data_IF_218681157248
#
_entry.id   IF_218681157248
#
_cell.length_a   1.000
_cell.length_b   1.000
_cell.length_c   1.000
_cell.angle_alpha   90.00
_cell.angle_beta   90.00
_cell.angle_gamma   90.00
#
_symmetry.space_group_name_H-M   'P 1'
#
loop_
_entity.id
_entity.type
_entity.pdbx_description
1 polymer ?
#
# COMPACT_ATOMS: atom_id res chain seq x y z
N UNK A 1 -24.73 -10.65 -10.11
CA UNK A 1 -24.14 -9.79 -9.13
C UNK A 1 -25.27 -10.15 -7.89
N UNK A 2 -24.20 -11.16 -7.09
CA UNK A 2 -24.52 -10.96 -5.40
C UNK A 2 -24.07 -9.83 -4.73
N UNK A 3 -25.14 -9.67 -4.04
CA UNK A 3 -24.58 -8.58 -2.75
C UNK A 3 -25.42 -9.23 -1.27
N UNK A 4 -23.59 -9.65 -0.92
CA UNK A 4 -23.69 -10.25 0.33
C UNK A 4 -23.36 -9.20 0.99
N UNK A 5 -24.38 -8.84 2.83
CA UNK A 5 -24.07 -8.20 3.39
C UNK A 5 -23.74 -8.63 4.58
N UNK A 6 -22.29 -9.32 4.91
CA UNK A 6 -22.25 -9.78 5.86
C UNK A 6 -21.84 -9.50 7.24
N UNK A 7 -22.44 -9.01 8.30
CA UNK A 7 -21.84 -8.22 9.70
C UNK A 7 -21.32 -9.21 10.45
N UNK A 8 -20.03 -9.45 10.62
CA UNK A 8 -19.30 -9.92 11.66
C UNK A 8 -19.16 -8.83 13.01
N UNK A 9 -19.77 -9.86 14.06
CA UNK A 9 -19.63 -9.30 15.52
C UNK A 9 -18.68 -10.03 16.14
N UNK A 10 -17.50 -9.72 16.55
CA UNK A 10 -16.62 -9.98 17.40
C UNK A 10 -16.79 -10.06 19.04
N UNK A 11 -17.26 -11.02 19.40
CA UNK A 11 -17.50 -11.25 21.06
C UNK A 11 -16.13 -11.52 21.87
N UNK A 12 -16.08 -10.91 22.86
CA UNK A 12 -15.04 -10.56 23.58
C UNK A 12 -15.13 -11.28 24.70
N UNK A 13 -14.58 -11.98 25.49
CA UNK A 13 -14.94 -12.89 26.94
C UNK A 13 -13.66 -11.93 27.77
N UNK A 14 -14.52 -11.99 28.98
CA UNK A 14 -13.95 -11.04 30.09
C UNK A 14 -13.38 -11.83 31.19
N UNK A 15 -12.23 -11.32 31.51
CA UNK A 15 -11.60 -12.28 32.83
C UNK A 15 -11.32 -11.02 33.65
N UNK A 16 -10.81 -11.40 35.41
CA UNK A 16 -10.82 -10.25 35.71
C UNK A 16 -9.52 -9.62 36.13
N UNK A 17 -9.77 -8.39 36.89
CA UNK A 17 -8.82 -7.82 37.62
C UNK A 17 -7.58 -6.78 37.46
N UNK A 18 -7.67 -6.49 36.68
CA UNK A 18 -6.87 -5.01 36.07
C UNK A 18 -6.89 -4.22 35.55
N UNK A 19 -6.41 -3.01 35.78
CA UNK A 19 -6.63 -1.14 35.20
C UNK A 19 -7.31 -1.83 33.66
N UNK A 20 -8.62 -1.06 33.53
CA UNK A 20 -9.47 -1.57 32.06
C UNK A 20 -8.67 -1.50 31.09
N UNK A 21 -8.43 -2.35 30.35
CA UNK A 21 -7.61 -2.50 29.09
C UNK A 21 -8.17 -1.41 28.67
N UNK A 22 -7.35 -0.36 28.21
CA UNK A 22 -7.91 0.27 27.07
C UNK A 22 -8.62 -0.11 25.51
N UNK A 23 -10.14 0.09 25.51
CA UNK A 23 -10.71 -0.33 24.62
C UNK A 23 -10.22 -1.17 23.32
N UNK A 24 -10.50 -2.41 23.20
CA UNK A 24 -9.71 -2.58 21.86
C UNK A 24 -10.59 -1.74 20.69
N UNK A 25 -10.04 -1.12 19.85
CA UNK A 25 -10.80 -0.80 18.94
C UNK A 25 -11.41 -1.47 18.04
N UNK A 26 -12.58 -2.06 18.38
CA UNK A 26 -13.02 -2.73 17.33
C UNK A 26 -13.58 -1.80 16.13
N UNK A 27 -12.36 -1.99 15.31
CA UNK A 27 -13.02 -1.99 13.78
C UNK A 27 -14.26 -2.34 13.05
N UNK A 28 -15.33 -2.08 13.15
CA UNK A 28 -16.23 -2.78 12.10
C UNK A 28 -15.85 -2.52 11.33
N UNK A 29 -15.46 -3.75 10.84
CA UNK A 29 -14.71 -4.45 9.07
C UNK A 29 -16.58 -4.36 8.39
N UNK A 30 -16.91 -3.68 7.12
CA UNK A 30 -17.99 -3.84 6.53
C UNK A 30 -17.55 -4.43 5.21
N UNK A 31 -17.59 -5.47 4.54
CA UNK A 31 -17.77 -6.04 3.39
C UNK A 31 -18.38 -4.85 2.22
N UNK A 32 -18.13 -4.24 1.79
CA UNK A 32 -18.86 -3.29 0.50
C UNK A 32 -18.98 -3.67 -0.71
N UNK A 33 -17.94 -4.51 -1.29
CA UNK A 33 -18.80 -5.50 -2.34
C UNK A 33 -17.74 -6.31 -3.04
N UNK A 34 -18.07 -7.26 -3.50
CA UNK A 34 -17.33 -8.65 -4.13
C UNK A 34 -17.51 -8.21 -6.19
N UNK A 35 -16.54 -8.32 -6.41
CA UNK A 35 -16.36 -8.05 -8.09
C UNK A 35 -15.54 -9.19 -8.79
N UNK A 36 -16.23 -10.33 -9.28
CA UNK A 36 -15.14 -11.22 -10.31
C UNK A 36 -14.68 -10.44 -11.45
N UNK A 37 -13.43 -10.93 -11.64
CA UNK A 37 -12.44 -10.27 -12.68
C UNK A 37 -12.76 -10.91 -14.01
N UNK A 38 -13.29 -11.92 -14.25
CA UNK A 38 -13.67 -12.66 -15.61
C UNK A 38 -12.57 -13.77 -15.59
N UNK A 39 -11.82 -13.83 -15.10
CA UNK A 39 -10.77 -14.38 -15.23
C UNK A 39 -9.20 -14.16 -15.47
N UNK A 40 -9.11 -12.70 -15.94
CA UNK A 40 -7.98 -12.14 -16.16
C UNK A 40 -7.10 -11.25 -14.75
N UNK A 41 -5.99 -11.89 -14.55
CA UNK A 41 -4.93 -11.73 -14.01
C UNK A 41 -4.98 -9.95 -13.40
N UNK A 42 -5.29 -10.09 -11.82
CA UNK A 42 -4.77 -8.56 -11.54
C UNK A 42 -3.77 -8.72 -10.83
N UNK A 43 -2.45 -7.67 -11.08
CA UNK A 43 -1.71 -7.27 -11.07
C UNK A 43 -1.76 -6.13 -9.76
N UNK A 44 -2.03 -5.45 -9.65
CA UNK A 44 -2.68 -4.15 -8.74
C UNK A 44 -4.24 -3.87 -8.38
N UNK A 45 -4.17 -3.61 -7.79
CA UNK A 45 -5.55 -2.25 -7.29
C UNK A 45 -5.12 -1.30 -6.34
N UNK A 46 -6.04 -0.02 -6.51
CA UNK A 46 -5.95 1.09 -5.69
C UNK A 46 -7.48 1.45 -5.49
N UNK A 47 -7.44 1.95 -4.46
CA UNK A 47 -8.77 2.52 -3.58
C UNK A 47 -8.54 4.49 -3.82
N UNK A 48 -9.69 5.01 -3.74
CA UNK A 48 -9.99 6.27 -3.82
C UNK A 48 -10.14 6.73 -2.12
N UNK A 49 -9.33 8.02 -1.60
CA UNK A 49 -9.30 7.94 -0.14
C UNK A 49 -10.56 7.96 0.88
N UNK A 50 -11.33 7.77 -0.06
CA UNK A 50 -13.02 8.07 0.68
C UNK A 50 -13.63 6.74 0.50
N UNK A 51 -12.43 5.81 -0.32
CA UNK A 51 -12.95 4.15 -0.47
C UNK A 51 -14.64 3.85 -1.62
N UNK A 52 -15.18 5.16 -2.10
CA UNK A 52 -15.88 5.22 -2.91
C UNK A 52 -15.79 4.07 -4.28
N UNK A 53 -14.35 4.47 -4.98
CA UNK A 53 -14.19 3.68 -6.64
C UNK A 53 -12.56 3.21 -5.95
N UNK A 54 -12.87 1.62 -6.48
CA UNK A 54 -11.73 0.50 -6.68
C UNK A 54 -11.46 0.88 -7.97
N UNK A 55 -9.92 0.75 -8.39
CA UNK A 55 -9.48 0.41 -9.59
C UNK A 55 -8.30 -0.49 -9.73
N UNK A 56 -8.80 -1.99 -10.74
CA UNK A 56 -7.60 -2.57 -11.06
C UNK A 56 -6.91 -2.73 -12.25
N UNK A 57 -5.81 -3.14 -12.11
CA UNK A 57 -4.92 -3.13 -13.44
C UNK A 57 -4.47 -4.44 -13.36
N UNK A 58 -4.62 -4.84 -14.77
CA UNK A 58 -4.66 -6.38 -15.44
C UNK A 58 -3.57 -6.42 -16.31
N UNK A 59 -3.20 -7.75 -15.68
CA UNK A 59 -1.98 -8.32 -17.01
C UNK A 59 -2.21 -7.98 -18.54
N UNK A 60 -3.26 -7.92 -19.18
CA UNK A 60 -3.61 -7.63 -20.51
C UNK A 60 -3.51 -6.39 -21.14
N UNK A 61 -3.35 -5.38 -19.75
CA UNK A 61 -2.70 -3.66 -19.96
C UNK A 61 -4.16 -3.04 -19.87
N UNK A 62 -5.46 -3.66 -19.70
CA UNK A 62 -6.96 -2.61 -18.81
C UNK A 62 -6.93 -2.46 -17.45
N UNK A 63 -7.12 -1.59 -17.47
CA UNK A 63 -7.93 -0.97 -16.20
C UNK A 63 -9.31 -1.26 -15.87
N UNK A 64 -10.09 -1.37 -15.09
CA UNK A 64 -11.31 -1.66 -14.70
C UNK A 64 -11.67 -0.49 -13.69
N UNK A 65 -12.38 0.49 -13.43
CA UNK A 65 -12.92 1.31 -12.43
C UNK A 65 -14.51 1.01 -12.49
N UNK A 66 -14.86 1.23 -10.86
CA UNK A 66 -16.00 0.56 -10.58
C UNK A 66 -16.55 1.59 -9.18
N UNK A 67 -17.37 1.96 -9.16
CA UNK A 67 -18.02 2.54 -7.69
C UNK A 67 -18.78 1.36 -7.16
N UNK A 68 -18.67 0.63 -5.50
CA UNK A 68 -19.39 -0.41 -5.40
C UNK A 68 -20.68 0.02 -4.97
N UNK A 69 -21.18 0.99 -4.76
CA UNK A 69 -22.33 1.31 -4.02
C UNK A 69 -23.49 1.64 -5.16
N UNK A 70 -22.73 1.90 -6.04
CA UNK A 70 -23.92 2.15 -7.83
C UNK A 70 -24.44 0.86 -8.55
N UNK A 71 -23.66 -0.13 -7.42
CA UNK A 71 -24.37 -1.56 -8.55
C UNK A 71 -23.88 -1.37 -9.85
N UNK A 72 -23.35 -0.42 -10.62
CA UNK A 72 -23.03 -0.08 -11.90
C UNK A 72 -22.20 -1.03 -12.29
N UNK A 73 -22.04 -1.63 -13.61
CA UNK A 73 -20.82 -2.72 -14.73
C UNK A 73 -19.48 -1.58 -14.09
N UNK A 74 -18.79 -2.15 -14.03
CA UNK A 74 -17.40 -1.36 -14.11
C UNK A 74 -17.19 -0.45 -15.48
N UNK A 75 -16.33 0.52 -15.26
CA UNK A 75 -16.03 1.10 -16.91
C UNK A 75 -14.21 0.42 -16.85
N UNK A 76 -14.18 -0.09 -18.21
CA UNK A 76 -12.97 -0.66 -19.09
C UNK A 76 -12.68 0.13 -19.26
N UNK A 77 -11.23 0.21 -19.54
CA UNK A 77 -10.60 1.40 -20.33
C UNK A 77 -8.93 0.46 -20.60
N UNK A 78 -8.50 0.22 -22.05
CA UNK A 78 -7.26 -0.15 -22.60
C UNK A 78 -6.19 0.76 -22.34
N UNK A 79 -4.74 0.64 -21.92
CA UNK A 79 -4.06 1.44 -21.96
C UNK A 79 -2.66 1.09 -22.65
N UNK A 80 -2.29 -0.22 -22.70
CA UNK A 80 -1.15 -0.75 -23.54
C UNK A 80 -1.71 -2.21 -23.55
N UNK A 81 -0.88 -2.34 -25.10
CA UNK A 81 -0.70 -4.34 -24.85
C UNK A 81 0.34 -4.90 -23.54
N UNK A 82 0.12 -3.99 -22.97
CA UNK A 82 1.69 -4.45 -21.83
C UNK A 82 0.72 -4.09 -20.40
N UNK A 83 1.13 -5.02 -19.64
CA UNK A 83 0.51 -5.25 -17.86
C UNK A 83 0.81 -3.60 -17.33
N UNK A 84 -0.46 -3.65 -16.30
CA UNK A 84 -0.23 -1.97 -15.31
C UNK A 84 0.41 -2.25 -14.27
N UNK A 85 1.64 -1.75 -13.72
CA UNK A 85 2.75 -2.14 -13.06
C UNK A 85 2.06 -1.76 -12.05
N UNK A 86 1.28 -0.40 -11.92
CA UNK A 86 0.48 0.19 -10.87
C UNK A 86 -0.50 1.27 -11.02
N UNK A 87 -1.10 1.33 -9.94
CA UNK A 87 -2.45 2.56 -9.77
C UNK A 87 -2.43 3.54 -8.52
N UNK A 88 -2.79 4.79 -9.05
CA UNK A 88 -3.30 5.56 -7.87
C UNK A 88 -4.29 6.44 -8.11
N UNK A 89 -5.23 6.49 -7.20
CA UNK A 89 -6.11 7.63 -7.48
C UNK A 89 -5.66 8.98 -6.59
N UNK A 90 -5.90 9.76 -7.54
CA UNK A 90 -5.23 11.04 -6.79
C UNK A 90 -6.38 11.39 -5.37
N UNK A 91 -6.40 11.97 -4.10
CA UNK A 91 -6.65 12.47 -2.96
C UNK A 91 -8.27 13.13 -3.04
N UNK A 92 -8.31 13.87 -4.23
CA UNK A 92 -9.90 13.89 -4.65
C UNK A 92 -10.64 12.95 -5.14
N UNK A 93 -9.67 11.62 -5.63
CA UNK A 93 -10.76 10.68 -5.85
C UNK A 93 -11.18 11.08 -8.13
N UNK A 94 -10.82 12.19 -8.48
CA UNK A 94 -11.60 12.60 -9.79
C UNK A 94 -10.37 12.53 -10.75
N UNK A 95 -9.04 12.05 -10.14
CA UNK A 95 -8.00 11.36 -11.36
C UNK A 95 -7.59 10.35 -11.19
N UNK A 96 -6.81 9.33 -11.72
CA UNK A 96 -6.45 7.86 -11.86
C UNK A 96 -5.21 7.97 -12.15
N UNK A 97 -4.44 7.63 -11.93
CA UNK A 97 -2.45 7.60 -12.64
C UNK A 97 -2.89 6.02 -12.90
N UNK A 98 -1.91 6.07 -13.86
CA UNK A 98 -1.53 4.43 -14.21
C UNK A 98 0.16 4.05 -14.85
N UNK A 99 0.21 3.25 -14.51
CA UNK A 99 2.18 3.11 -14.90
C UNK A 99 1.88 1.88 -15.69
N UNK A 100 2.24 1.53 -16.80
CA UNK A 100 2.78 0.53 -17.52
C UNK A 100 4.36 -0.09 -17.41
N UNK A 101 4.19 -1.84 -17.27
CA UNK A 101 5.34 -2.14 -17.26
C UNK A 101 6.52 -1.95 -17.85
N UNK A 102 7.70 -2.17 -17.74
CA UNK A 102 8.70 -2.41 -17.94
C UNK A 102 9.73 -1.42 -18.95
N UNK A 103 9.44 -1.41 -20.11
CA UNK A 103 9.70 -0.70 -21.47
C UNK A 103 9.48 0.59 -21.69
N UNK A 104 8.52 0.94 -21.16
CA UNK A 104 7.56 2.31 -21.90
C UNK A 104 7.85 3.17 -20.76
N UNK A 105 8.16 2.64 -19.23
CA UNK A 105 7.61 3.65 -18.17
C UNK A 105 6.81 4.47 -18.19
N UNK A 106 5.83 4.46 -18.97
CA UNK A 106 4.77 5.32 -19.19
C UNK A 106 4.04 5.96 -18.31
N UNK A 107 3.48 6.90 -17.93
CA UNK A 107 2.49 7.28 -16.51
C UNK A 107 1.62 8.07 -17.51
N UNK A 108 0.24 7.29 -17.28
CA UNK A 108 -0.76 8.45 -17.67
C UNK A 108 -1.81 8.67 -16.65
N UNK A 109 -2.55 9.66 -16.82
CA UNK A 109 -3.65 10.50 -15.85
C UNK A 109 -4.71 10.81 -16.92
N UNK A 110 -5.95 9.92 -15.91
CA UNK A 110 -6.93 9.58 -16.50
C UNK A 110 -8.07 10.13 -15.51
N UNK A 111 -8.89 11.03 -16.35
CA UNK A 111 -10.15 11.41 -15.25
C UNK A 111 -11.53 10.55 -16.06
N UNK A 112 -12.52 10.77 -14.82
CA UNK A 112 -13.65 10.89 -15.20
C UNK A 112 -14.39 11.29 -16.74
N UNK A 113 -15.16 10.82 -17.55
CA UNK A 113 -15.43 11.41 -18.79
C UNK A 113 -17.31 11.62 -18.24
N UNK A 114 -17.73 12.10 -19.45
CA UNK A 114 -19.09 12.54 -19.25
C UNK A 114 -20.47 11.61 -18.70
N UNK A 115 -20.11 10.47 -19.40
CA UNK A 115 -20.82 9.53 -19.16
C UNK A 115 -20.27 8.57 -17.55
N UNK A 116 -21.57 7.69 -16.90
CA UNK A 116 -20.70 7.49 -15.59
C UNK A 116 -19.98 6.04 -15.52
N UNK A 117 -19.43 5.10 -16.41
CA UNK A 117 -18.53 4.93 -16.91
C UNK A 117 -17.57 5.08 -17.92
N UNK A 118 -17.53 6.00 -18.04
CA UNK A 118 -15.86 6.39 -19.18
C UNK A 118 -15.63 7.38 -18.20
N UNK A 119 -13.75 6.75 -18.79
CA UNK A 119 -12.55 7.51 -18.51
C UNK A 119 -11.82 7.73 -19.49
N UNK A 120 -11.28 8.96 -19.46
CA UNK A 120 -10.54 9.44 -20.89
C UNK A 120 -8.98 9.96 -19.93
N UNK A 121 -8.64 9.84 -21.15
CA UNK A 121 -6.89 9.45 -20.86
C UNK A 121 -6.77 11.54 -20.85
N UNK A 122 -5.91 12.16 -19.74
CA UNK A 122 -6.03 13.52 -19.61
C UNK A 122 -4.84 13.54 -20.39
N UNK A 123 -3.73 12.97 -20.17
CA UNK A 123 -2.08 13.21 -20.45
C UNK A 123 -1.02 12.02 -20.36
N UNK A 124 -0.04 12.09 -21.08
CA UNK A 124 0.74 10.62 -20.88
C UNK A 124 2.36 11.12 -20.65
N UNK A 125 3.22 10.88 -19.79
CA UNK A 125 4.32 11.37 -20.23
C UNK A 125 5.27 9.84 -19.86
N UNK A 126 6.55 10.02 -20.51
CA UNK A 126 7.67 8.74 -20.50
C UNK A 126 8.39 9.35 -18.91
N UNK A 127 8.10 8.44 -18.23
CA UNK A 127 8.87 8.96 -16.54
C UNK A 127 10.21 7.78 -16.72
N UNK A 128 10.73 7.04 -17.33
CA UNK A 128 11.66 6.37 -17.58
C UNK A 128 11.69 4.63 -17.64
N UNK A 129 12.96 3.54 -17.10
CA UNK A 129 12.68 2.90 -17.30
C UNK A 129 12.41 1.70 -16.35
N UNK A 130 11.40 0.40 -16.23
CA UNK A 130 11.78 -0.07 -14.82
C UNK A 130 10.97 0.51 -13.65
N UNK A 131 9.93 1.44 -14.15
CA UNK A 131 9.34 1.94 -13.23
C UNK A 131 7.96 1.07 -12.49
N UNK A 132 7.40 0.99 -11.22
CA UNK A 132 7.12 -0.17 -10.70
C UNK A 132 5.89 0.38 -9.48
N UNK A 133 5.85 1.52 -9.27
CA UNK A 133 5.15 2.69 -7.98
C UNK A 133 5.14 3.59 -8.18
N UNK A 134 3.51 4.27 -7.83
CA UNK A 134 2.73 5.33 -8.19
C UNK A 134 2.67 5.86 -6.59
N UNK A 135 2.57 7.06 -6.37
CA UNK A 135 2.46 7.91 -5.22
C UNK A 135 1.98 9.17 -5.23
N UNK A 136 0.69 9.12 -5.14
CA UNK A 136 0.30 10.74 -5.03
C UNK A 136 0.59 11.49 -3.62
N UNK A 137 1.05 12.77 -3.58
CA UNK A 137 1.36 13.73 -2.34
C UNK A 137 -0.63 13.96 -2.09
N UNK A 138 -0.55 14.61 -0.87
CA UNK A 138 -2.05 14.37 -0.16
C UNK A 138 -2.94 15.37 -0.99
N UNK A 139 -2.12 16.67 -1.65
CA UNK A 139 -2.78 17.77 -2.31
C UNK A 139 -3.11 17.21 -3.84
N UNK A 140 -2.87 15.92 -3.92
CA UNK A 140 -2.94 15.66 -5.38
C UNK A 140 -2.02 16.34 -6.86
N UNK A 141 -1.14 17.41 -6.64
CA UNK A 141 -0.31 18.36 -6.94
C UNK A 141 0.95 17.95 -7.55
N UNK A 142 1.41 16.85 -6.70
CA UNK A 142 2.70 15.49 -7.23
C UNK A 142 2.46 14.20 -7.20
N UNK A 143 2.91 13.81 -8.12
CA UNK A 143 2.84 12.10 -8.09
C UNK A 143 4.42 11.70 -8.30
N UNK A 144 4.80 10.97 -7.52
CA UNK A 144 6.11 10.31 -7.41
C UNK A 144 5.60 9.02 -7.99
N UNK A 145 7.14 8.80 -8.76
CA UNK A 145 6.92 7.17 -9.55
C UNK A 145 8.53 6.79 -9.57
N UNK A 146 8.13 5.31 -8.57
CA UNK A 146 9.87 4.98 -8.17
C UNK A 146 9.88 3.80 -9.77
N UNK A 147 11.50 4.34 -9.99
CA UNK A 147 11.68 3.21 -10.93
C UNK A 147 13.03 2.84 -10.48
N UNK A 148 13.80 1.33 -11.25
CA UNK A 148 14.58 0.73 -11.00
C UNK A 148 15.71 1.93 -9.81
N UNK A 149 15.98 2.42 -10.38
CA UNK A 149 17.87 3.36 -9.24
C UNK A 149 16.94 4.65 -8.43
N UNK A 150 15.85 5.02 -9.37
CA UNK A 150 15.29 6.80 -8.70
C UNK A 150 14.14 6.88 -8.64
N UNK A 151 13.53 7.88 -7.98
CA UNK A 151 11.96 8.22 -7.88
C UNK A 151 11.71 9.89 -8.39
N UNK A 152 11.18 9.53 -9.68
CA UNK A 152 10.93 10.56 -10.46
C UNK A 152 9.68 11.31 -9.63
N UNK A 153 9.80 13.01 -9.40
CA UNK A 153 8.69 13.49 -8.75
C UNK A 153 8.36 14.47 -10.36
N UNK A 154 6.27 14.30 -10.90
CA UNK A 154 6.09 14.61 -11.86
C UNK A 154 5.15 15.94 -11.33
N UNK A 155 4.56 16.89 -11.72
CA UNK A 155 4.19 17.97 -11.38
C UNK A 155 2.41 17.67 -12.30
N UNK A 156 1.44 17.16 -11.32
CA UNK A 156 0.08 16.81 -11.81
C UNK A 156 -0.66 17.90 -12.95
N UNK A 157 -0.48 18.99 -12.85
CA UNK A 157 -0.93 20.31 -13.31
C UNK A 157 -0.68 20.29 -14.69
N UNK A 158 0.16 20.16 -15.04
CA UNK A 158 0.83 20.43 -16.21
C UNK A 158 2.40 19.29 -16.25
N UNK A 159 1.38 17.83 -16.84
CA UNK A 159 2.13 16.46 -16.92
C UNK A 159 4.05 16.75 -16.88
N UNK A 160 4.65 16.97 -16.36
CA UNK A 160 6.32 17.34 -16.57
C UNK A 160 7.18 16.96 -15.09
N UNK A 161 8.01 15.89 -15.45
CA UNK A 161 9.29 15.76 -14.00
C UNK A 161 9.52 16.84 -13.73
N UNK A 162 9.68 17.63 -12.64
CA UNK A 162 10.07 18.53 -12.02
C UNK A 162 11.39 18.25 -11.23
N UNK A 163 11.54 16.59 -10.83
CA UNK A 163 12.57 16.45 -9.97
C UNK A 163 12.57 14.94 -10.17
N UNK A 164 14.10 14.04 -10.29
CA UNK A 164 14.64 13.53 -10.33
C UNK A 164 15.57 13.01 -9.02
N UNK A 165 15.08 11.80 -8.61
CA UNK A 165 16.22 11.75 -6.97
C UNK A 165 17.05 10.35 -7.80
N UNK A 166 18.19 10.37 -7.42
CA UNK A 166 19.02 9.22 -7.81
C UNK A 166 18.75 8.39 -6.22
N UNK A 167 18.86 7.70 -6.10
CA UNK A 167 18.89 6.73 -5.10
C UNK A 167 20.37 6.49 -4.52
N UNK A 168 20.84 6.36 -3.61
CA UNK A 168 22.50 6.18 -3.16
C UNK A 168 22.43 4.75 -2.72
N UNK A 169 20.89 3.77 -3.18
CA UNK A 169 21.10 2.28 -2.75
C UNK A 169 21.78 1.70 -4.27
N UNK A 170 22.99 0.98 -3.58
CA UNK A 170 23.68 -0.04 -4.49
C UNK A 170 22.64 -0.50 -5.72
N UNK A 171 21.86 -1.11 -5.47
CA UNK A 171 20.85 -2.13 -6.09
C UNK A 171 19.61 -1.12 -6.13
N UNK A 172 18.72 -2.27 -7.41
CA UNK A 172 17.45 -0.99 -7.15
C UNK A 172 16.72 -1.22 -5.82
N UNK A 173 15.39 -0.44 -6.36
CA UNK A 173 14.95 0.29 -5.46
C UNK A 173 13.42 -0.96 -4.84
N UNK A 174 13.31 -1.34 -3.59
CA UNK A 174 12.15 -2.26 -3.45
C UNK A 174 11.05 -1.76 -3.05
N UNK A 175 11.27 -0.61 -2.43
CA UNK A 175 9.60 0.32 -2.01
C UNK A 175 9.85 1.47 -1.94
N UNK A 176 9.24 2.66 -1.67
CA UNK A 176 8.90 4.10 -1.61
C UNK A 176 7.91 4.26 -0.83
N UNK A 177 7.15 5.48 -0.67
CA UNK A 177 6.70 6.58 -0.14
C UNK A 177 6.76 7.78 -0.38
N UNK A 178 5.53 8.80 -0.15
CA UNK A 178 5.82 9.82 -0.35
C UNK A 178 4.81 10.48 0.73
N UNK A 179 5.60 11.05 1.81
CA UNK A 179 4.66 11.88 2.97
C UNK A 179 3.10 12.81 2.16
N UNK A 180 2.14 12.63 2.89
CA UNK A 180 0.74 13.52 2.61
C UNK A 180 1.18 14.95 2.04
N UNK A 181 2.55 15.84 3.18
CA UNK A 181 3.04 17.38 3.04
C UNK A 181 4.01 17.50 1.85
N UNK A 182 4.01 16.34 0.96
CA UNK A 182 5.27 16.13 -0.30
C UNK A 182 6.69 16.68 0.69
N UNK A 183 6.72 16.91 1.97
CA UNK A 183 7.60 17.09 2.14
C UNK A 183 9.44 16.08 2.66
N UNK A 184 8.57 14.90 2.22
CA UNK A 184 9.58 14.15 2.69
C UNK A 184 9.51 12.58 1.94
N UNK A 185 10.43 11.79 1.70
CA UNK A 185 10.18 10.70 0.62
C UNK A 185 10.82 9.96 0.91
N UNK A 186 10.53 8.45 1.42
CA UNK A 186 11.22 7.48 1.70
C UNK A 186 11.14 6.28 0.84
N UNK A 187 12.48 5.66 0.66
CA UNK A 187 12.86 4.74 -0.08
C UNK A 187 13.91 3.83 0.43
N UNK A 188 13.47 2.18 0.00
CA UNK A 188 14.13 1.45 0.49
C UNK A 188 15.35 0.42 -0.64
N UNK A 189 15.71 -0.44 -0.59
CA UNK A 189 16.70 -0.89 -1.61
C UNK A 189 16.96 -2.48 -0.88
N UNK A 190 17.75 -3.60 -1.57
CA UNK A 190 18.16 -4.97 -1.64
C UNK A 190 19.19 -4.77 -0.39
N UNK A 191 19.66 -3.70 -0.29
CA UNK A 191 21.17 -3.91 0.78
C UNK A 191 20.38 -3.72 2.39
N UNK A 192 19.33 -3.69 2.53
CA UNK A 192 19.02 -3.60 4.32
C UNK A 192 18.59 -2.29 3.71
N UNK A 193 18.92 -1.25 3.62
CA UNK A 193 18.56 -0.02 4.34
C UNK A 193 17.58 0.94 3.45
N UNK A 194 17.48 1.69 4.82
CA UNK A 194 15.77 2.28 4.15
C UNK A 194 16.47 4.06 4.53
N UNK A 195 16.03 4.91 3.80
CA UNK A 195 16.24 6.13 3.29
C UNK A 195 15.51 7.09 3.70
N UNK A 196 15.61 8.22 3.96
CA UNK A 196 14.61 9.28 4.37
C UNK A 196 15.27 10.49 3.66
N UNK A 197 14.35 10.92 2.68
CA UNK A 197 14.66 12.12 1.80
C UNK A 197 14.35 13.36 2.19
N UNK A 198 14.56 14.70 1.37
CA UNK A 198 14.15 15.65 1.47
C UNK A 198 14.29 15.71 -0.29
N UNK A 199 12.59 15.51 -0.87
CA UNK A 199 12.29 15.71 -2.13
C UNK A 199 13.00 17.12 -3.14
N UNK A 200 13.10 17.91 -2.34
CA UNK A 200 13.21 19.55 -2.71
C UNK A 200 15.07 19.50 -2.98
N UNK A 201 15.47 19.36 -2.26
CA UNK A 201 16.93 19.41 -2.27
C UNK A 201 17.69 18.26 -2.53
N UNK A 202 17.02 17.25 -3.13
CA UNK A 202 17.46 15.92 -3.08
C UNK A 202 18.60 15.29 -1.94
N UNK A 203 18.49 15.54 -1.33
CA UNK A 203 19.36 14.88 -0.12
C UNK A 203 18.77 14.24 1.26
N UNK A 204 19.59 13.19 1.19
CA UNK A 204 19.42 12.21 2.40
C UNK A 204 19.03 12.90 3.69
N UNK A 205 18.32 12.49 4.33
CA UNK A 205 18.21 13.08 5.62
C UNK A 205 18.49 12.24 6.75
N UNK A 206 18.20 10.74 6.42
CA UNK A 206 18.40 9.97 7.79
C UNK A 206 18.62 8.34 6.43
N UNK A 207 19.10 7.70 6.96
CA UNK A 207 19.82 6.42 6.58
C UNK A 207 19.16 5.13 7.65
N UNK A 208 18.78 4.77 7.60
CA UNK A 208 18.07 2.96 8.63
C UNK A 208 18.81 1.96 8.54
N UNK A 209 18.81 1.33 9.20
CA UNK A 209 19.12 -0.76 8.42
C UNK A 209 18.23 -1.62 9.58
N UNK A 210 17.56 -1.77 8.15
CA UNK A 210 16.77 -3.14 8.69
C UNK A 210 17.13 -4.72 9.09
N UNK A 211 18.79 -4.42 8.15
CA UNK A 211 19.42 -6.32 8.20
C UNK A 211 19.89 -6.35 9.63
N UNK A 212 19.90 -5.26 10.65
CA UNK A 212 20.36 -6.04 11.93
C UNK A 212 19.19 -6.95 12.55
N UNK A 213 18.21 -7.45 12.11
CA UNK A 213 17.13 -8.19 13.51
C UNK A 213 17.19 -9.25 12.88
N UNK A 214 18.43 -9.72 13.31
CA UNK A 214 18.79 -11.07 13.42
C UNK A 214 18.52 -11.79 14.34
N UNK A 215 17.45 -13.10 13.89
CA UNK A 215 17.58 -14.37 15.20
C UNK A 215 18.78 -14.83 15.22
N UNK A 216 19.52 -14.56 16.49
CA UNK A 216 20.97 -15.71 16.63
C UNK A 216 20.38 -16.74 16.75
N UNK A 217 21.01 -17.66 16.16
CA UNK A 217 20.90 -18.99 16.43
C UNK A 217 19.93 -19.92 15.44
N UNK A 218 19.25 -19.56 14.17
CA UNK A 218 18.21 -20.26 13.26
C UNK A 218 19.41 -20.40 11.82
N UNK A 219 20.79 -20.75 11.70
CA UNK A 219 21.41 -20.67 10.30
C UNK A 219 22.39 -21.81 10.65
N UNK A 220 22.84 -22.69 10.41
CA UNK A 220 23.92 -23.84 10.25
C UNK A 220 25.16 -22.86 10.15
N UNK A 221 26.33 -22.91 11.14
CA UNK A 221 27.88 -21.86 10.76
C UNK A 221 28.02 -22.33 9.36
N UNK A 222 28.46 -21.08 9.02
CA UNK A 222 29.35 -20.89 7.85
C UNK A 222 28.07 -21.24 6.18
N UNK A 223 26.51 -20.98 6.47
CA UNK A 223 26.41 -20.43 5.04
C UNK A 223 26.17 -18.98 5.30
N UNK A 224 26.10 -17.97 4.02
CA UNK A 224 25.58 -16.92 3.80
C UNK A 224 25.03 -16.35 4.67
N UNK A 225 24.72 -15.54 5.33
CA UNK A 225 23.47 -15.05 5.44
C UNK A 225 22.42 -14.15 5.05
N UNK A 226 21.18 -14.94 4.80
CA UNK A 226 20.41 -14.22 3.64
C UNK A 226 19.96 -13.02 4.21
N UNK A 227 20.03 -11.85 2.85
CA UNK A 227 20.09 -10.77 2.62
C UNK A 227 18.68 -10.60 3.57
N UNK A 228 18.73 -9.56 4.11
CA UNK A 228 17.20 -8.67 5.02
C UNK A 228 16.87 -7.65 3.88
N UNK A 229 15.70 -7.19 3.41
CA UNK A 229 15.66 -6.11 2.82
C UNK A 229 14.23 -5.89 3.13
N UNK A 230 13.62 -4.33 3.30
CA UNK A 230 12.29 -4.08 3.18
C UNK A 230 11.65 -4.23 1.72
N UNK A 231 10.40 -4.56 1.84
CA UNK A 231 9.64 -5.22 1.17
C UNK A 231 8.08 -3.94 1.12
N UNK A 232 7.93 -3.32 1.95
CA UNK A 232 7.13 -1.79 2.23
C UNK A 232 8.09 -1.18 2.71
N UNK A 233 7.28 -0.27 2.91
CA UNK A 233 7.44 1.31 3.70
C UNK A 233 6.60 1.94 3.51
N UNK A 234 6.44 3.15 4.65
CA UNK A 234 5.83 4.35 4.54
C UNK A 234 6.03 5.75 5.65
N UNK A 235 5.65 6.42 5.58
CA UNK A 235 5.73 7.87 6.13
C UNK A 235 4.81 8.19 6.54
N UNK A 236 4.53 8.94 7.34
CA UNK A 236 3.01 9.38 8.63
C UNK A 236 2.73 10.87 7.62
N UNK A 237 1.83 10.94 7.54
CA UNK A 237 1.00 12.29 7.01
C UNK A 237 1.85 13.60 6.62
N UNK A 238 2.59 13.79 8.00
CA UNK A 238 3.38 15.03 8.48
C UNK A 238 4.72 14.66 7.92
N UNK A 239 4.87 13.82 7.24
CA UNK A 239 6.69 13.18 7.51
C UNK A 239 7.32 12.97 8.97
N UNK A 240 6.65 12.88 10.06
CA UNK A 240 7.53 13.13 11.00
C UNK A 240 8.16 11.49 11.29
N UNK A 241 7.56 10.39 11.23
CA UNK A 241 7.98 8.76 11.14
C UNK A 241 7.46 8.24 9.90
N UNK A 242 8.57 7.22 10.21
CA UNK A 242 8.94 6.45 8.94
C UNK A 242 8.77 5.04 9.79
N UNK A 243 8.19 4.17 8.49
CA UNK A 243 8.06 2.61 9.11
C UNK A 243 8.47 1.78 8.20
N UNK A 244 8.56 0.80 8.04
CA UNK A 244 9.31 -0.32 7.22
C UNK A 244 9.22 -2.10 7.77
N UNK A 245 8.69 -2.86 6.71
CA UNK A 245 8.42 -3.81 7.03
C UNK A 245 9.52 -4.61 5.47
N UNK A 246 10.00 -5.92 6.70
CA UNK A 246 11.16 -6.65 5.46
C UNK A 246 10.38 -7.64 5.47
N UNK A 247 11.02 -8.41 4.48
CA UNK A 247 10.68 -9.47 3.72
C UNK A 247 10.33 -10.53 5.00
N UNK A 248 11.13 -10.63 5.83
CA UNK A 248 10.98 -12.00 7.17
C UNK A 248 9.14 -11.22 8.18
N UNK A 249 8.81 -10.39 7.88
CA UNK A 249 7.57 -9.65 8.04
C UNK A 249 8.21 -8.77 9.45
N UNK A 250 9.70 -8.64 10.08
CA UNK A 250 9.75 -7.55 10.92
C UNK A 250 9.49 -6.38 10.27
N UNK A 251 8.40 -5.73 11.53
CA UNK A 251 8.08 -4.16 11.39
C UNK A 251 9.10 -3.09 11.93
N UNK A 252 9.22 -2.40 11.93
CA UNK A 252 10.40 -1.01 11.81
C UNK A 252 9.22 0.25 11.82
N UNK A 253 9.28 1.04 13.03
CA UNK A 253 9.47 2.22 13.20
C UNK A 253 10.31 3.25 13.75
N UNK A 254 10.42 4.78 13.11
CA UNK A 254 11.59 5.63 13.46
C UNK A 254 10.61 6.65 13.90
N UNK A 255 11.25 8.11 14.11
CA UNK A 255 11.19 9.47 14.49
C UNK A 255 12.32 9.59 13.19
N UNK A 256 11.58 10.23 12.39
CA UNK A 256 12.62 11.20 11.28
C UNK A 256 13.13 12.61 11.52
N UNK A 257 12.73 13.08 12.65
CA UNK A 257 13.02 14.24 13.18
C UNK A 257 14.49 13.98 14.10
N UNK A 258 14.59 12.84 15.02
CA UNK A 258 16.04 12.73 15.50
C UNK A 258 16.21 11.70 15.37
N UNK A 259 15.88 11.11 14.41
CA UNK A 259 16.65 9.21 13.62
C UNK A 259 16.30 8.41 14.40
N UNK A 260 16.24 7.98 15.41
CA UNK A 260 15.41 7.18 16.75
C UNK A 260 14.67 6.34 16.08
N UNK A 261 14.92 4.94 16.95
CA UNK A 261 13.90 3.72 16.74
C UNK A 261 12.51 4.20 17.54
N UNK A 262 11.52 3.74 17.44
CA UNK A 262 10.70 4.06 18.11
C UNK A 262 9.98 2.08 18.12
N UNK A 263 9.89 1.17 17.51
CA UNK A 263 9.34 0.14 17.40
C UNK A 263 10.21 -1.15 16.53
N UNK A 264 10.67 -2.08 16.71
CA UNK A 264 10.93 -3.07 16.37
C UNK A 264 9.72 -4.54 16.43
N UNK A 265 8.93 -4.81 15.82
CA UNK A 265 8.48 -6.02 16.22
C UNK A 265 8.74 -7.20 15.48
N UNK A 266 8.82 -8.41 15.23
CA UNK A 266 9.32 -9.22 14.96
C UNK A 266 8.22 -10.32 14.77
N UNK A 267 7.67 -10.39 13.54
CA UNK A 267 6.36 -11.50 13.90
C UNK A 267 6.85 -12.98 13.73
N UNK A 268 5.91 -13.87 15.01
CA UNK A 268 6.84 -15.12 15.27
C UNK A 268 6.68 -16.42 14.48
N UNK A 269 5.71 -15.79 13.28
CA UNK A 269 4.86 -16.89 12.61
C UNK A 269 5.18 -17.27 11.07
N UNK A 270 6.56 -18.12 10.76
CA UNK A 270 6.88 -18.54 9.13
C UNK A 270 5.73 -18.29 8.16
N UNK A 271 5.63 -17.13 7.45
CA UNK A 271 5.19 -16.68 6.47
C UNK A 271 5.62 -16.45 5.16
N UNK A 272 5.33 -16.30 4.17
CA UNK A 272 6.08 -16.10 3.23
C UNK A 272 6.44 -14.73 2.97
N UNK A 273 6.99 -13.62 2.20
CA UNK A 273 7.03 -12.22 2.22
C UNK A 273 5.24 -11.58 2.67
N UNK A 274 5.23 -10.68 3.08
CA UNK A 274 4.17 -9.83 3.89
C UNK A 274 3.58 -9.39 1.67
N UNK A 275 2.10 -9.67 1.84
CA UNK A 275 1.42 -9.21 1.08
C UNK A 275 0.55 -8.23 1.65
N UNK A 276 0.47 -6.69 0.76
CA UNK A 276 -0.39 -5.60 1.15
C UNK A 276 0.39 -4.64 0.85
N UNK A 277 -0.46 -3.33 1.53
CA UNK A 277 0.32 -1.70 2.47
C UNK A 277 0.44 -1.74 3.07
N UNK A 278 1.60 -0.81 3.61
CA UNK A 278 1.97 -0.70 5.06
C UNK A 278 1.35 0.81 5.09
N UNK A 279 0.44 1.66 6.28
CA UNK A 279 0.09 2.78 6.18
C UNK A 279 0.24 3.46 7.48
N UNK A 280 0.39 4.70 7.31
CA UNK A 280 0.28 5.50 8.53
C UNK A 280 -1.58 5.77 8.67
N UNK A 281 -1.84 5.86 9.84
CA UNK A 281 -3.54 6.40 9.84
C UNK A 281 -3.42 7.96 10.53
N UNK A 282 -3.95 8.96 10.13
CA UNK A 282 -4.20 10.40 10.41
C UNK A 282 -4.16 10.74 11.72
N UNK A 283 -4.17 9.91 12.82
CA UNK A 283 -4.10 9.89 14.42
C UNK A 283 -1.94 9.19 14.46
N UNK A 284 -1.17 8.67 13.68
CA UNK A 284 -0.65 8.67 13.65
C UNK A 284 -0.31 7.18 13.81
N UNK A 285 -0.72 6.43 14.30
CA UNK A 285 -1.26 4.63 14.05
C UNK A 285 -0.60 4.09 12.76
N UNK A 286 0.09 3.02 13.03
CA UNK A 286 0.62 2.27 11.88
C UNK A 286 0.01 0.51 11.60
N UNK A 287 -0.34 0.88 10.52
CA UNK A 287 -1.51 -0.32 9.73
C UNK A 287 -0.52 -1.00 9.33
N UNK A 288 -0.07 -2.48 9.37
CA UNK A 288 0.49 -3.24 8.82
C UNK A 288 0.39 -4.20 8.25
N UNK A 289 0.74 -4.88 7.30
CA UNK A 289 0.12 -6.42 6.50
C UNK A 289 0.64 -7.60 7.89
N UNK A 290 -0.39 -8.35 7.72
CA UNK A 290 0.52 -9.92 8.63
C UNK A 290 0.73 -10.44 7.60
N UNK A 291 2.14 -11.65 8.34
CA UNK A 291 3.02 -12.42 7.60
C UNK A 291 2.22 -13.47 6.95
N UNK A 292 1.24 -14.01 7.50
CA UNK A 292 0.38 -14.98 7.19
C UNK A 292 -0.67 -14.56 6.26
N UNK A 293 -0.54 -13.26 5.32
CA UNK A 293 -1.23 -12.64 4.42
C UNK A 293 -3.30 -12.96 4.91
N UNK A 294 -3.69 -12.98 6.19
CA UNK A 294 -4.98 -13.31 6.76
C UNK A 294 -5.33 -11.81 6.98
N UNK A 295 -4.69 -10.81 7.08
CA UNK A 295 -4.86 -9.44 7.66
C UNK A 295 -4.10 -8.35 7.99
N UNK A 296 -4.51 -7.68 8.80
CA UNK A 296 -3.68 -6.37 8.85
C UNK A 296 -3.44 -6.29 10.45
N UNK A 297 -2.55 -5.46 11.10
CA UNK A 297 -2.02 -5.33 12.12
C UNK A 297 -2.00 -3.78 12.36
N UNK A 298 -3.07 -3.10 13.60
CA UNK A 298 -2.55 -1.64 13.72
C UNK A 298 -1.78 -1.53 15.07
N UNK A 299 -0.45 -0.36 14.69
CA UNK A 299 0.07 -0.47 16.05
C UNK A 299 -0.37 0.90 16.69
N UNK A 300 -0.22 1.15 17.51
CA UNK A 300 -0.02 2.20 18.60
C UNK A 300 1.60 2.41 18.87
N UNK A 301 2.27 3.16 18.41
CA UNK A 301 3.74 3.70 18.61
C UNK A 301 4.02 4.60 19.87
N UNK A 302 2.60 5.13 20.05
CA UNK A 302 3.39 5.59 21.57
C UNK A 302 2.44 4.49 22.63
N UNK A 303 1.86 3.97 23.05
CA UNK A 303 1.34 2.70 23.51
C UNK A 303 2.51 1.56 23.68
N UNK A 304 3.32 1.43 22.19
CA UNK A 304 3.89 0.27 22.58
C UNK A 304 2.80 -0.89 21.83
N UNK A 305 1.70 -0.84 22.02
CA UNK A 305 0.65 -2.19 21.35
C UNK A 305 -0.04 -2.41 19.73
N UNK A 306 -0.19 -3.43 19.86
CA UNK A 306 -0.39 -3.80 18.63
C UNK A 306 -1.76 -4.65 18.57
N UNK A 307 -3.21 -4.67 17.55
CA UNK A 307 -4.34 -5.33 17.76
C UNK A 307 -4.45 -5.80 16.14
N UNK A 308 -4.48 -7.18 16.25
CA UNK A 308 -5.05 -7.56 14.71
C UNK A 308 -6.61 -6.78 14.29
N UNK A 309 -6.30 -6.48 13.09
CA UNK A 309 -7.64 -5.36 12.02
C UNK A 309 -7.51 -6.14 11.11
N UNK A 310 -9.08 -6.85 11.15
CA UNK A 310 -9.12 -8.14 9.89
C UNK A 310 -9.47 -9.18 10.21
N UNK A 311 -9.87 -9.76 9.03
CA UNK A 311 -10.72 -10.84 9.10
C UNK A 311 -10.07 -12.21 8.61
N UNK A 312 -8.83 -12.90 9.31
CA UNK A 312 -8.06 -13.82 9.22
C UNK A 312 -8.35 -15.22 7.51
N UNK A 313 -9.12 -14.96 7.60
CA UNK A 313 -10.04 -16.23 6.47
C UNK A 313 -9.56 -16.83 5.58
N UNK A 314 -9.36 -15.61 4.29
CA UNK A 314 -8.93 -15.85 2.95
C UNK A 314 -6.98 -15.43 3.03
N UNK A 315 -6.56 -15.60 2.19
CA UNK A 315 -5.37 -15.40 1.61
C UNK A 315 -5.08 -14.16 0.87
N UNK A 316 -4.86 -13.45 0.81
CA UNK A 316 -4.84 -11.88 0.31
C UNK A 316 -3.72 -12.16 -0.92
N UNK A 317 -3.87 -11.80 -2.29
CA UNK A 317 -2.79 -11.54 -2.97
C UNK A 317 -2.21 -10.04 -3.41
N UNK A 318 -3.30 -9.08 -3.18
CA UNK A 318 -3.03 -7.95 -3.31
C UNK A 318 -3.76 -6.97 -2.90
N UNK A 319 -3.14 -5.96 -1.93
CA UNK A 319 -4.31 -5.36 -0.57
C UNK A 319 -3.46 -3.88 -0.76
N UNK A 320 -4.86 -3.36 -1.17
CA UNK A 320 -4.73 -1.40 -1.23
C UNK A 320 -5.33 -1.22 0.02
N UNK A 321 -4.98 0.06 0.30
CA UNK A 321 -5.18 0.91 1.69
C UNK A 321 -5.52 2.06 1.45
N UNK A 322 -6.62 3.09 1.50
CA UNK A 322 -7.20 4.20 1.85
C UNK A 322 -5.88 4.85 2.60
N UNK A 323 -5.65 6.15 1.58
CA UNK A 323 -4.71 7.00 1.90
C UNK A 323 -4.48 7.51 3.43
N UNK A 324 -6.43 7.50 4.28
CA UNK A 324 -6.52 7.80 5.73
C UNK A 324 -6.40 6.73 6.59
N UNK A 325 -5.92 5.80 5.97
CA UNK A 325 -5.66 4.27 6.44
C UNK A 325 -7.68 3.66 7.11
N UNK A 326 -8.54 4.57 6.54
CA UNK A 326 -9.42 4.80 7.08
C UNK A 326 -11.12 2.83 6.21
N UNK A 327 -9.92 2.39 5.27
CA UNK A 327 -10.18 1.55 4.28
C UNK A 327 -9.28 0.76 3.54
N UNK A 328 -9.77 -0.72 3.18
CA UNK A 328 -8.86 -1.28 2.72
C UNK A 328 -9.41 -2.14 1.41
N UNK A 329 -8.92 -2.27 0.26
CA UNK A 329 -9.60 -3.67 -0.90
C UNK A 329 -8.40 -4.66 -0.92
N UNK A 330 -8.50 -5.97 -0.85
CA UNK A 330 -7.69 -6.96 -0.81
C UNK A 330 -8.37 -7.92 -2.51
N UNK A 331 -7.66 -8.64 -2.89
CA UNK A 331 -7.66 -9.22 -4.06
C UNK A 331 -7.42 -10.67 -3.63
N UNK A 332 -8.68 -11.57 -3.58
CA UNK A 332 -8.14 -13.02 -2.89
C UNK A 332 -8.44 -13.65 -4.68
N UNK A 333 -7.80 -14.90 -4.82
CA UNK A 333 -7.82 -16.15 -5.79
C UNK A 333 -8.46 -17.21 -5.55
N UNK A 334 -9.28 -18.32 -6.41
CA UNK A 334 -9.75 -19.21 -5.76
C UNK A 334 -9.77 -20.03 -7.00
N UNK A 335 -9.47 -21.35 -7.00
CA UNK A 335 -10.00 -22.59 -8.21
C UNK A 335 -11.72 -22.70 -8.05
N UNK A 336 -12.32 -22.14 -9.36
CA UNK A 336 -13.53 -22.48 -9.37
C UNK A 336 -13.75 -23.61 -10.45
N UNK A 337 -14.35 -24.02 -10.90
CA UNK A 337 -14.05 -24.85 -12.10
C UNK A 337 -13.35 -25.24 -12.94
N UNK A 338 -12.35 -25.56 -12.53
CA UNK A 338 -10.65 -25.43 -13.34
C UNK A 338 -10.33 -23.86 -13.42
N UNK A 339 -10.66 -23.10 -13.25
CA UNK A 339 -10.36 -21.47 -13.69
C UNK A 339 -10.15 -20.74 -12.61
N UNK A 340 -9.03 -19.91 -12.56
CA UNK A 340 -8.57 -19.30 -11.86
C UNK A 340 -10.03 -18.42 -11.82
N UNK A 341 -10.39 -17.91 -10.71
CA UNK A 341 -11.12 -16.40 -10.18
C UNK A 341 -10.72 -15.53 -9.29
N UNK A 342 -10.83 -14.34 -9.85
CA UNK A 342 -10.02 -13.32 -8.71
C UNK A 342 -11.45 -12.43 -8.08
N UNK A 343 -11.46 -12.54 -7.03
CA UNK A 343 -12.47 -11.78 -6.52
C UNK A 343 -11.61 -10.43 -5.43
N UNK A 344 -12.19 -9.91 -5.56
CA UNK A 344 -12.67 -8.16 -4.86
C UNK A 344 -13.00 -7.64 -3.62
N UNK A 345 -12.18 -7.80 -2.40
CA UNK A 345 -13.05 -7.23 -1.53
C UNK A 345 -12.51 -6.14 -1.11
N UNK A 346 -14.26 -5.20 -0.35
CA UNK A 346 -13.52 -3.86 -0.25
C UNK A 346 -14.09 -3.94 1.15
N UNK A 347 -13.44 -2.85 1.96
CA UNK A 347 -13.54 -2.83 3.40
C UNK A 347 -13.67 -1.64 4.10
N UNK A 348 -13.97 -1.12 4.84
CA UNK A 348 -14.27 0.24 5.52
C UNK A 348 -13.84 -0.11 7.18
N UNK A 349 -13.04 0.46 7.80
CA UNK A 349 -12.92 0.79 8.95
C UNK A 349 -13.47 2.15 9.77
N UNK A 350 -14.52 1.48 10.72
CA UNK A 350 -15.50 2.61 11.24
C UNK A 350 -14.46 2.35 12.57
N UNK A 351 -14.50 4.36 13.03
CA UNK A 351 -13.73 4.56 14.17
C UNK A 351 -14.94 3.92 15.27
N UNK A 352 -14.09 4.13 16.42
CA UNK A 352 -14.77 2.96 17.61
C UNK A 352 -15.87 4.03 17.99
N UNK A 353 -17.36 4.33 17.79
CA UNK A 353 -17.75 5.17 18.26
C UNK A 353 -18.19 5.30 20.08
N UNK A 354 -17.49 6.17 20.62
CA UNK A 354 -17.30 6.37 22.29
C UNK A 354 -19.09 5.90 22.53
N UNK A 355 -19.48 5.14 23.05
CA UNK A 355 -20.73 5.06 24.47
C UNK A 355 -20.19 5.52 25.28
#
# INVERSE_FOLDING_TARGET
MRIVVGVLTAVVASGCGQAPPARPLAARVTEIAEVNTAGAYVDTIALSRDGSRVAIGQRNGSIRVWTPASGTEPATFGVSRQAVADLAFAPSGDLLASLGVYREGTLRLWRPGVSPNAWAELASLSVGHRCLGLRFDGLGERLAVMCAREVVIVDVSGPTAIARLTSSHREELTAFDLAANARRLITAGHEGDVTVWDPVSASALHTFSVARSRRPGLLPRGLPEPEVWAVLVALSPDGSKAAAVTIEGTVYAWDVTTGTEILIEAHAEAGGPPAGALRFTEDGRLLAPTNDRRGMRLFDLTRKTSHLAGTGAKNYAVVAITDDAAGFAAVTSAMESGKLVYDVEVWRMEPATGS
#
